data_IF_857288715125
#
_entry.id   IF_857288715125
#
_cell.length_a   1.000
_cell.length_b   1.000
_cell.length_c   1.000
_cell.angle_alpha   90.00
_cell.angle_beta   90.00
_cell.angle_gamma   90.00
#
_symmetry.space_group_name_H-M   'P 1'
#
loop_
_entity.id
_entity.type
_entity.pdbx_description
1 polymer ?
#
# COMPACT_ATOMS: atom_id res chain seq x y z
N UNK A 1 -4.39 46.45 -10.49
CA UNK A 1 -3.93 45.62 -8.68
C UNK A 1 -5.48 44.90 -8.26
N UNK A 2 -5.82 43.61 -9.13
CA UNK A 2 -7.01 43.17 -8.59
C UNK A 2 -6.75 41.66 -7.75
N UNK A 3 -6.72 41.88 -6.28
CA UNK A 3 -6.21 41.11 -5.30
C UNK A 3 -7.03 39.68 -5.09
N UNK A 4 -6.24 38.56 -5.16
CA UNK A 4 -6.58 37.37 -5.42
C UNK A 4 -7.62 37.49 -3.96
N UNK A 5 -8.72 37.67 -4.00
CA UNK A 5 -9.28 37.06 -2.60
C UNK A 5 -9.75 35.53 -3.19
N UNK A 6 -9.25 35.05 -2.99
CA UNK A 6 -9.41 33.46 -2.75
C UNK A 6 -10.59 33.55 -1.70
N UNK A 7 -11.92 32.78 -2.22
CA UNK A 7 -13.45 33.19 -1.23
C UNK A 7 -12.98 31.94 -0.01
N UNK A 8 -13.85 32.72 0.94
CA UNK A 8 -12.70 31.97 2.37
C UNK A 8 -14.24 30.93 2.48
N UNK A 9 -14.76 30.35 1.47
CA UNK A 9 -16.18 28.99 1.43
C UNK A 9 -15.41 27.77 0.41
N UNK A 10 -14.36 28.06 0.10
CA UNK A 10 -13.47 27.29 -0.64
C UNK A 10 -12.96 26.50 0.17
N UNK A 11 -12.18 27.02 0.71
CA UNK A 11 -11.16 26.64 2.42
C UNK A 11 -11.83 25.91 3.26
N UNK A 12 -13.17 26.28 3.81
CA UNK A 12 -14.30 25.58 4.63
C UNK A 12 -14.83 24.42 4.13
N UNK A 13 -15.34 24.05 2.74
CA UNK A 13 -15.75 23.03 1.40
C UNK A 13 -13.97 21.99 2.25
N UNK A 14 -13.10 22.79 1.64
CA UNK A 14 -11.87 21.66 1.35
C UNK A 14 -11.55 21.05 2.64
N UNK A 15 -11.78 22.25 4.15
CA UNK A 15 -11.27 21.50 5.47
C UNK A 15 -12.27 20.79 5.37
N UNK A 16 -13.14 20.47 5.47
CA UNK A 16 -14.44 19.39 5.96
C UNK A 16 -14.40 18.35 4.85
N UNK A 17 -13.92 18.66 3.80
CA UNK A 17 -13.75 17.38 2.78
C UNK A 17 -12.42 16.56 3.85
N UNK A 18 -11.23 17.72 3.75
CA UNK A 18 -10.37 16.63 4.42
C UNK A 18 -10.72 15.91 5.41
N UNK A 19 -11.28 17.00 6.64
CA UNK A 19 -12.06 15.96 7.73
C UNK A 19 -12.75 14.72 7.43
N UNK A 20 -13.47 14.35 6.95
CA UNK A 20 -14.80 13.47 5.91
C UNK A 20 -13.88 12.48 5.77
N UNK A 21 -12.36 12.49 4.69
CA UNK A 21 -11.88 11.43 4.52
C UNK A 21 -10.59 11.17 5.69
N UNK A 22 -10.26 11.96 6.53
CA UNK A 22 -9.92 11.29 7.71
C UNK A 22 -10.36 10.76 8.37
N UNK A 23 -11.47 10.65 8.94
CA UNK A 23 -12.55 10.01 9.25
C UNK A 23 -12.84 8.62 8.61
N UNK A 24 -13.07 8.85 7.59
CA UNK A 24 -13.25 7.33 6.57
C UNK A 24 -11.88 7.02 6.83
N UNK A 25 -10.89 7.14 6.62
CA UNK A 25 -9.52 6.29 6.06
C UNK A 25 -9.62 6.13 8.09
N UNK A 26 -9.89 6.80 8.99
CA UNK A 26 -9.89 5.76 10.26
C UNK A 26 -10.71 4.91 10.38
N UNK A 27 -11.71 4.36 10.12
CA UNK A 27 -12.77 3.62 10.07
C UNK A 27 -12.60 2.66 9.14
N UNK A 28 -11.64 2.51 8.53
CA UNK A 28 -11.32 1.19 7.27
C UNK A 28 -9.78 0.53 7.66
N UNK A 29 -9.12 2.07 8.28
CA UNK A 29 -7.60 1.14 8.64
C UNK A 29 -7.62 0.94 10.29
N UNK A 30 -8.57 0.17 10.64
CA UNK A 30 -8.53 -0.16 12.12
C UNK A 30 -7.38 -1.47 12.41
N UNK A 31 -6.80 -1.26 13.76
CA UNK A 31 -5.63 -2.47 13.93
C UNK A 31 -6.09 -3.85 13.22
N UNK A 32 -7.43 -4.24 13.33
CA UNK A 32 -8.00 -5.58 13.03
C UNK A 32 -8.09 -5.66 11.60
N UNK A 33 -8.35 -4.50 10.80
CA UNK A 33 -8.68 -4.36 9.55
C UNK A 33 -7.14 -4.61 8.91
N UNK A 34 -6.12 -4.34 9.19
CA UNK A 34 -4.67 -4.19 8.57
C UNK A 34 -3.75 -5.39 9.00
N UNK A 35 -4.42 -6.12 10.23
CA UNK A 35 -3.99 -7.09 10.70
C UNK A 35 -4.11 -8.41 9.61
N UNK A 36 -5.23 -8.46 9.23
CA UNK A 36 -6.54 -9.21 8.49
C UNK A 36 -5.88 -9.67 6.83
N UNK A 37 -5.43 -7.69 6.34
CA UNK A 37 -4.80 -7.57 5.21
C UNK A 37 -4.02 -7.88 5.35
N UNK A 38 -2.88 -7.89 6.14
CA UNK A 38 -1.41 -8.41 6.20
C UNK A 38 -1.62 -10.01 5.90
N UNK A 39 -2.15 -10.59 7.15
CA UNK A 39 -2.67 -11.99 6.65
C UNK A 39 -2.69 -12.23 5.79
N UNK A 40 -3.10 -12.03 4.83
CA UNK A 40 -4.08 -12.21 4.10
C UNK A 40 -2.87 -12.44 2.42
N UNK A 41 -2.04 -11.13 2.69
CA UNK A 41 -1.03 -10.50 2.03
C UNK A 41 0.14 -11.66 2.18
N UNK A 42 -0.26 -12.10 3.22
CA UNK A 42 1.54 -12.95 3.95
C UNK A 42 1.20 -14.49 2.86
N UNK A 43 -0.21 -14.72 3.46
CA UNK A 43 -0.61 -16.09 3.11
C UNK A 43 -0.62 -15.89 1.03
N UNK A 44 -0.97 -15.43 0.67
CA UNK A 44 -1.16 -15.28 -1.07
C UNK A 44 0.03 -15.00 -1.32
N UNK A 45 1.31 -14.62 -0.78
CA UNK A 45 3.12 -14.36 -1.61
C UNK A 45 3.01 -15.40 -1.18
N UNK A 46 2.71 -16.81 -0.09
CA UNK A 46 3.57 -17.82 0.26
C UNK A 46 2.88 -18.66 -1.18
N UNK A 47 1.88 -18.84 -1.13
CA UNK A 47 0.89 -19.22 -2.76
C UNK A 47 1.46 -19.20 -3.62
N UNK A 48 1.62 -17.89 -4.42
CA UNK A 48 2.13 -16.60 -5.61
C UNK A 48 3.45 -18.00 -5.87
N UNK A 49 4.01 -17.62 -4.33
CA UNK A 49 5.94 -17.57 -4.81
C UNK A 49 5.62 -19.53 -5.00
N UNK A 50 4.81 -20.27 -4.00
CA UNK A 50 5.26 -22.00 -4.08
C UNK A 50 4.60 -22.12 -5.55
N UNK A 51 3.25 -21.64 -6.03
CA UNK A 51 2.93 -22.29 -7.14
C UNK A 51 3.58 -22.12 -8.60
N UNK A 52 4.74 -20.01 -8.42
CA UNK A 52 5.43 -20.02 -9.20
C UNK A 52 6.75 -20.85 -9.47
N UNK A 53 7.21 -21.46 -8.30
CA UNK A 53 8.02 -21.84 -8.33
C UNK A 53 8.31 -23.96 -8.79
N UNK A 54 6.86 -23.99 -8.88
CA UNK A 54 6.52 -25.15 -9.16
C UNK A 54 5.61 -25.60 -10.38
N UNK A 55 4.78 -24.86 -10.58
CA UNK A 55 3.93 -24.92 -11.99
C UNK A 55 4.35 -24.10 -12.80
N UNK A 56 4.06 -22.69 -12.26
CA UNK A 56 4.62 -21.66 -13.20
C UNK A 56 5.69 -21.18 -14.63
N UNK A 57 6.95 -21.97 -14.02
CA UNK A 57 8.16 -22.47 -14.39
C UNK A 57 8.24 -23.38 -15.67
N UNK A 58 7.18 -23.95 -15.49
CA UNK A 58 5.98 -24.72 -17.11
C UNK A 58 5.75 -24.29 -17.66
N UNK A 59 5.22 -22.80 -17.70
CA UNK A 59 4.07 -22.30 -18.78
C UNK A 59 4.60 -20.86 -19.01
N UNK A 60 5.02 -20.73 -17.74
CA UNK A 60 5.73 -18.62 -17.86
C UNK A 60 7.10 -18.94 -18.55
N UNK A 61 7.41 -17.57 -19.60
CA UNK A 61 9.02 -17.45 -19.48
C UNK A 61 9.37 -17.24 -18.93
N UNK A 62 10.38 -17.18 -19.02
CA UNK A 62 11.91 -16.25 -17.82
C UNK A 62 11.33 -14.61 -17.45
N UNK A 63 10.85 -14.12 -18.63
CA UNK A 63 10.89 -12.85 -18.08
C UNK A 63 9.55 -12.44 -16.81
N UNK A 64 8.32 -13.49 -17.43
CA UNK A 64 7.23 -13.51 -16.96
C UNK A 64 7.59 -13.86 -14.94
N UNK A 65 8.30 -15.14 -14.84
CA UNK A 65 9.15 -15.71 -13.59
C UNK A 65 9.55 -14.50 -12.75
N UNK A 66 10.28 -13.45 -13.61
CA UNK A 66 11.47 -12.78 -12.90
C UNK A 66 10.15 -11.68 -12.00
N UNK A 67 8.86 -11.42 -12.66
CA UNK A 67 7.98 -10.03 -12.52
C UNK A 67 7.41 -10.69 -11.47
N UNK A 68 7.23 -12.41 -11.17
CA UNK A 68 6.16 -13.06 -10.16
C UNK A 68 7.18 -12.75 -9.16
N UNK A 69 8.63 -13.17 -9.24
CA UNK A 69 9.19 -13.06 -8.07
C UNK A 69 9.23 -11.60 -7.66
N UNK A 70 9.78 -10.86 -8.41
CA UNK A 70 9.53 -9.23 -7.88
C UNK A 70 8.31 -9.04 -6.79
N UNK A 71 6.98 -9.06 -7.68
CA UNK A 71 6.01 -8.54 -7.05
C UNK A 71 5.88 -9.79 -6.00
N UNK A 72 5.98 -10.93 -6.06
CA UNK A 72 5.88 -11.41 -4.29
C UNK A 72 7.10 -11.52 -3.07
N UNK A 73 8.34 -10.88 -3.44
CA UNK A 73 9.32 -10.28 -2.49
C UNK A 73 8.81 -8.64 -1.68
N UNK A 74 8.37 -7.87 -3.25
CA UNK A 74 7.51 -6.65 -2.16
C UNK A 74 6.32 -7.14 -1.40
N UNK A 75 5.50 -7.97 -2.16
CA UNK A 75 4.20 -8.17 -1.42
C UNK A 75 4.32 -8.46 -0.03
N UNK A 76 5.22 -9.62 0.12
CA UNK A 76 5.74 -10.43 1.72
C UNK A 76 6.11 -9.38 2.22
N UNK A 77 7.46 -8.51 1.92
CA UNK A 77 8.23 -7.36 2.64
C UNK A 77 7.30 -6.54 3.44
N UNK A 78 6.44 -5.93 2.52
CA UNK A 78 5.50 -5.20 2.99
C UNK A 78 4.34 -5.40 3.51
N UNK A 79 3.28 -6.95 3.59
CA UNK A 79 3.03 -7.21 4.21
C UNK A 79 3.20 -7.58 5.21
N UNK A 80 4.59 -8.23 5.20
CA UNK A 80 5.14 -8.02 6.85
C UNK A 80 4.98 -6.91 7.54
N UNK A 81 5.77 -5.94 7.17
CA UNK A 81 5.65 -4.75 7.99
C UNK A 81 4.15 -3.95 7.96
N UNK A 82 3.24 -4.02 7.21
CA UNK A 82 1.63 -4.43 7.41
C UNK A 82 1.35 -4.43 9.08
N UNK A 83 1.72 -5.94 8.73
CA UNK A 83 1.36 -6.80 10.17
C UNK A 83 2.26 -6.00 11.40
N UNK A 84 3.10 -5.53 11.37
CA UNK A 84 3.32 -5.06 12.71
C UNK A 84 2.50 -3.54 12.72
N UNK A 85 2.43 -3.06 11.97
CA UNK A 85 1.85 -1.75 11.90
C UNK A 85 0.13 -2.02 12.41
N UNK A 86 0.06 -2.83 12.01
CA UNK A 86 -1.62 -3.68 12.71
C UNK A 86 -1.38 -3.75 14.39
N UNK A 87 -0.34 -4.34 14.51
CA UNK A 87 -0.15 -4.58 16.05
C UNK A 87 -0.07 -2.88 16.52
N UNK A 88 0.96 -2.67 16.34
CA UNK A 88 0.79 -0.97 16.54
C UNK A 88 -0.06 0.19 16.54
N UNK A 89 -1.13 -0.04 15.65
CA UNK A 89 -2.26 0.52 15.94
C UNK A 89 -3.29 -0.41 16.82
N UNK A 90 -3.48 -1.20 17.48
CA UNK A 90 -3.99 -1.83 18.50
C UNK A 90 -3.78 -0.78 19.55
N UNK A 91 -2.35 -0.72 20.08
CA UNK A 91 -1.87 0.33 21.12
C UNK A 91 -1.88 1.45 21.23
N UNK A 92 -1.97 1.92 19.80
CA UNK A 92 -2.11 3.71 19.35
C UNK A 92 -3.55 3.70 18.11
N UNK A 93 -4.13 3.80 18.49
CA UNK A 93 -5.39 3.47 17.53
C UNK A 93 -5.50 4.93 16.65
N UNK A 94 -5.29 5.77 16.99
CA UNK A 94 -5.61 7.31 16.95
C UNK A 94 -3.98 8.03 15.99
N UNK A 95 -2.82 7.16 16.15
CA UNK A 95 -1.27 7.27 14.87
C UNK A 95 -1.73 7.58 13.65
N UNK A 96 -2.02 8.83 13.48
CA UNK A 96 -2.29 8.75 11.87
C UNK A 96 -1.36 8.86 11.25
N UNK A 97 0.54 9.03 11.24
CA UNK A 97 1.11 8.75 10.55
C UNK A 97 1.55 6.70 10.31
N UNK A 98 0.94 5.98 11.25
CA UNK A 98 1.15 4.69 11.15
C UNK A 98 -0.05 4.00 10.26
N UNK A 99 -1.15 4.79 10.15
CA UNK A 99 -2.77 4.47 9.85
C UNK A 99 -2.13 4.68 8.29
N UNK A 100 -2.04 6.09 7.65
CA UNK A 100 -1.52 6.26 6.42
C UNK A 100 0.00 5.85 5.87
N UNK A 101 0.74 5.18 6.58
CA UNK A 101 1.60 4.30 6.41
C UNK A 101 1.23 2.86 5.50
N UNK A 102 0.08 2.53 6.57
CA UNK A 102 -0.37 0.94 6.29
C UNK A 102 -1.04 1.19 5.11
N UNK A 103 -2.30 2.32 4.95
CA UNK A 103 -2.96 2.92 3.66
C UNK A 103 -2.02 2.38 2.32
N UNK A 104 -0.65 3.39 2.59
CA UNK A 104 0.04 3.60 1.29
C UNK A 104 1.17 2.54 0.96
N UNK A 105 0.80 0.92 1.85
CA UNK A 105 1.90 0.33 1.83
C UNK A 105 0.55 -0.63 0.79
N UNK A 106 -0.75 -0.68 1.45
CA UNK A 106 -1.69 -1.38 1.11
C UNK A 106 -1.84 -1.25 -0.58
N UNK A 107 -1.99 0.17 -0.67
CA UNK A 107 -2.22 1.03 -2.09
C UNK A 107 -0.95 0.25 -3.23
N UNK A 108 0.06 0.11 -2.36
CA UNK A 108 1.50 0.05 -3.39
C UNK A 108 1.39 -1.38 -4.07
N UNK A 109 0.98 -2.24 -2.74
CA UNK A 109 1.05 -3.41 -2.91
C UNK A 109 0.17 -4.11 -4.01
N UNK A 110 -1.13 -3.46 -4.19
CA UNK A 110 -1.40 -3.47 -5.16
C UNK A 110 -1.36 -2.91 -6.51
N UNK A 111 -1.07 -2.18 -7.02
CA UNK A 111 -0.16 -1.67 -7.95
C UNK A 111 0.92 -2.10 -8.66
N UNK A 112 1.91 -2.20 -7.35
CA UNK A 112 3.42 -2.78 -7.73
C UNK A 112 3.50 -4.01 -8.72
N UNK A 113 2.99 -5.16 -7.03
CA UNK A 113 3.03 -6.24 -7.35
C UNK A 113 1.60 -6.83 -7.98
N UNK A 114 1.01 -5.97 -8.00
CA UNK A 114 -0.81 -6.86 -8.68
C UNK A 114 -0.37 -6.27 -10.35
N UNK A 115 0.31 -5.35 -10.44
CA UNK A 115 0.86 -5.07 -12.36
C UNK A 115 1.39 -5.99 -12.53
N UNK A 116 2.32 -6.33 -11.59
CA UNK A 116 3.38 -7.61 -11.59
C UNK A 116 2.45 -8.97 -12.10
N UNK A 117 1.88 -9.39 -11.46
CA UNK A 117 1.17 -10.48 -11.48
C UNK A 117 0.66 -10.85 -12.86
N UNK A 118 -0.12 -9.85 -13.21
CA UNK A 118 -1.23 -9.43 -14.20
C UNK A 118 -0.63 -9.15 -15.27
N UNK A 119 0.73 -8.62 -15.34
CA UNK A 119 1.78 -8.19 -16.31
C UNK A 119 2.03 -9.90 -16.94
N UNK A 120 2.45 -10.72 -15.56
CA UNK A 120 2.81 -12.02 -15.79
C UNK A 120 2.15 -12.91 -16.69
N UNK A 121 0.72 -12.97 -16.18
CA UNK A 121 -0.62 -14.00 -16.81
C UNK A 121 -0.44 -13.18 -18.22
N UNK A 122 -1.07 -11.39 -18.55
CA UNK A 122 -1.48 -11.69 -19.99
C UNK A 122 -0.06 -11.15 -21.07
N UNK A 123 1.17 -10.89 -20.37
CA UNK A 123 1.96 -10.66 -21.58
C UNK A 123 2.07 -9.37 -21.72
N UNK A 124 0.84 -8.61 -21.41
CA UNK A 124 0.81 -6.50 -21.53
C UNK A 124 1.56 -6.18 -20.68
N UNK A 125 2.91 -5.30 -21.66
CA UNK A 125 3.94 -4.93 -20.81
C UNK A 125 3.79 -3.71 -20.43
N UNK A 126 2.64 -2.89 -21.03
CA UNK A 126 2.09 -1.67 -20.79
C UNK A 126 1.36 -1.35 -19.15
N UNK A 127 1.08 -2.63 -18.47
CA UNK A 127 1.03 -2.58 -17.27
C UNK A 127 1.82 -2.19 -16.41
N UNK A 128 3.58 -2.42 -17.09
CA UNK A 128 4.40 -2.16 -16.16
C UNK A 128 4.73 -0.18 -15.80
N UNK A 129 3.99 0.13 -16.93
CA UNK A 129 3.72 1.84 -16.09
C UNK A 129 3.08 1.89 -14.72
N UNK A 130 2.36 1.07 -14.44
CA UNK A 130 1.49 1.53 -13.18
C UNK A 130 2.60 0.73 -12.36
N UNK A 131 3.46 0.20 -12.04
CA UNK A 131 4.29 -0.52 -11.10
C UNK A 131 5.24 1.09 -10.51
N UNK A 132 5.57 2.08 -11.62
CA UNK A 132 6.56 2.98 -10.29
C UNK A 132 5.62 3.70 -9.50
N UNK A 133 4.18 3.46 -9.74
CA UNK A 133 3.19 4.20 -9.11
C UNK A 133 3.07 3.80 -7.90
N UNK A 134 2.66 2.20 -7.96
CA UNK A 134 2.78 1.34 -6.88
C UNK A 134 4.29 1.52 -5.84
N UNK A 135 5.01 1.76 -6.39
CA UNK A 135 6.38 2.20 -5.74
C UNK A 135 6.81 3.01 -5.19
N UNK A 136 6.38 4.13 -5.65
CA UNK A 136 5.90 5.76 -5.32
C UNK A 136 5.06 5.81 -3.73
N UNK A 137 3.57 5.01 -4.06
CA UNK A 137 2.83 4.62 -2.67
C UNK A 137 3.25 4.22 -1.18
N UNK A 138 4.51 3.05 -1.88
CA UNK A 138 5.56 2.11 -0.73
C UNK A 138 6.51 3.10 -0.43
N UNK A 139 7.35 4.24 -0.83
CA UNK A 139 8.24 5.24 -0.49
C UNK A 139 7.27 6.24 0.65
N UNK A 140 6.33 6.47 -0.09
CA UNK A 140 5.35 7.50 0.70
C UNK A 140 4.85 6.70 1.99
N UNK A 141 4.34 5.26 2.34
CA UNK A 141 4.53 4.46 3.43
C UNK A 141 5.60 4.12 4.38
N UNK A 142 6.86 4.34 3.46
CA UNK A 142 7.73 4.90 4.48
C UNK A 142 8.77 5.59 4.76
N UNK A 143 8.17 7.19 4.68
CA UNK A 143 8.30 8.56 4.77
C UNK A 143 6.87 8.68 5.61
N UNK A 144 5.99 8.10 6.21
CA UNK A 144 5.09 8.02 7.44
C UNK A 144 5.49 7.31 8.47
N UNK A 145 6.53 6.23 8.15
CA UNK A 145 6.60 5.80 9.49
C UNK A 145 7.93 6.33 9.69
N UNK A 146 8.88 6.96 9.00
CA UNK A 146 10.24 7.42 9.72
C UNK A 146 9.43 9.01 10.39
N UNK A 147 8.63 9.71 9.56
CA UNK A 147 8.15 10.86 10.73
C UNK A 147 7.03 10.45 11.48
N UNK A 148 6.56 9.31 11.54
CA UNK A 148 5.91 8.42 12.83
C UNK A 148 6.75 8.29 14.16
N UNK A 149 8.12 7.69 13.43
CA UNK A 149 9.11 6.98 14.60
C UNK A 149 9.83 8.73 15.21
N UNK A 150 9.92 10.03 14.39
CA UNK A 150 10.13 11.12 15.12
C UNK A 150 9.08 11.55 16.25
N UNK A 151 7.97 11.43 15.74
CA UNK A 151 6.83 12.16 16.50
C UNK A 151 6.42 10.96 17.26
N UNK A 152 7.28 10.48 18.60
CA UNK A 152 6.06 9.40 19.26
C UNK A 152 4.87 10.39 19.92
N UNK A 153 3.50 9.21 19.40
CA UNK A 153 2.17 8.95 19.89
C UNK A 153 2.27 9.81 21.71
N UNK A 154 1.90 10.49 21.95
CA UNK A 154 1.46 11.01 23.18
C UNK A 154 0.28 10.29 23.76
#
# INVERSE_FOLDING_TARGET
MSGLFLCPVKWAQLSIFIHRLLIMISRIVTSQNVIVIAATLGFLSVAIGAFAAHSLKHVLNHQALLWVDTGVKYQMFHGGIMLILGFALKQWPNWKLIQWAALSFLVGILLFSGSLYIMAATQIKALGMITPIGGLAMLVGWLCLLLGALKQPE
#
